data_IF_967431950890
#
_entry.id   IF_967431950890
#
_cell.length_a   1.000
_cell.length_b   1.000
_cell.length_c   1.000
_cell.angle_alpha   90.00
_cell.angle_beta   90.00
_cell.angle_gamma   90.00
#
_symmetry.space_group_name_H-M   'P 1'
#
loop_
_entity.id
_entity.type
_entity.pdbx_description
1 polymer ?
#
# COMPACT_ATOMS: atom_id res chain seq x y z
N UNK A 1 18.30 17.49 5.41
CA UNK A 1 16.90 17.41 4.57
C UNK A 1 16.60 16.22 3.78
N UNK A 2 15.67 15.90 4.02
CA UNK A 2 14.83 14.47 3.43
C UNK A 2 14.57 14.69 2.23
N UNK A 3 15.03 15.83 1.32
CA UNK A 3 14.88 15.76 -0.05
C UNK A 3 16.50 15.97 -0.62
N UNK A 4 16.95 14.84 -2.13
CA UNK A 4 18.30 15.80 -2.04
C UNK A 4 18.02 16.28 -3.68
N UNK A 5 18.33 17.30 -3.61
CA UNK A 5 18.18 18.24 -4.53
C UNK A 5 18.87 18.42 -5.81
N UNK A 6 20.15 17.44 -6.00
CA UNK A 6 21.68 17.62 -6.47
C UNK A 6 20.76 16.14 -7.32
N UNK A 7 19.94 15.35 -6.70
CA UNK A 7 19.68 13.85 -7.34
C UNK A 7 18.11 13.44 -7.53
N UNK A 8 18.27 14.48 -8.32
CA UNK A 8 16.84 14.57 -9.22
C UNK A 8 15.70 14.64 -8.19
N UNK A 9 15.42 15.66 -6.98
CA UNK A 9 15.12 15.03 -5.60
C UNK A 9 14.49 14.19 -5.16
N UNK A 10 15.12 13.26 -5.32
CA UNK A 10 15.37 12.01 -4.82
C UNK A 10 14.52 11.93 -2.98
N UNK A 11 13.35 11.56 -2.48
CA UNK A 11 13.21 11.96 -1.12
C UNK A 11 13.88 10.48 -0.56
N UNK A 12 14.34 10.71 0.80
CA UNK A 12 14.63 10.00 1.73
C UNK A 12 13.27 9.33 2.41
N UNK A 13 12.88 7.98 2.34
CA UNK A 13 12.13 7.72 3.53
C UNK A 13 11.93 7.21 4.33
N UNK A 14 11.45 7.54 6.29
CA UNK A 14 12.12 6.37 6.36
C UNK A 14 11.24 6.10 7.63
N UNK A 15 11.29 4.77 8.14
CA UNK A 15 10.05 3.96 8.70
C UNK A 15 10.11 4.51 10.37
N UNK A 16 9.22 5.10 10.73
CA UNK A 16 8.80 5.58 12.10
C UNK A 16 8.85 4.14 12.82
N UNK A 17 10.32 5.04 14.41
CA UNK A 17 10.37 3.78 15.36
C UNK A 17 8.63 3.05 15.42
N UNK A 18 7.92 3.77 16.07
CA UNK A 18 7.20 3.19 16.54
C UNK A 18 5.90 2.17 15.43
N UNK A 19 6.23 2.18 14.45
CA UNK A 19 5.73 1.88 13.22
C UNK A 19 6.28 0.02 12.38
N UNK A 20 7.47 0.49 13.24
CA UNK A 20 7.92 -0.93 12.80
C UNK A 20 7.32 -2.13 13.39
N UNK A 21 6.85 -2.41 14.44
CA UNK A 21 6.02 -3.15 14.75
C UNK A 21 5.14 -3.97 13.86
N UNK A 22 4.04 -2.98 13.20
CA UNK A 22 2.87 -3.15 12.38
C UNK A 22 3.77 -3.78 11.20
N UNK A 23 4.83 -2.91 10.50
CA UNK A 23 5.77 -3.71 9.09
C UNK A 23 6.32 -4.72 9.08
N UNK A 24 6.10 -5.17 10.92
CA UNK A 24 6.86 -7.03 10.70
C UNK A 24 6.03 -8.04 10.94
N UNK A 25 4.74 -7.41 11.27
CA UNK A 25 3.81 -8.34 11.18
C UNK A 25 3.04 -8.01 9.94
N UNK A 26 2.70 -6.98 9.02
CA UNK A 26 2.37 -7.00 7.70
C UNK A 26 3.10 -7.78 6.90
N UNK A 27 4.97 -8.16 7.26
CA UNK A 27 5.52 -8.38 6.22
C UNK A 27 5.48 -10.01 6.38
N UNK A 28 5.14 -10.48 7.90
CA UNK A 28 4.83 -11.64 8.07
C UNK A 28 4.02 -12.29 7.57
N UNK A 29 2.25 -11.72 7.69
CA UNK A 29 1.69 -12.01 6.85
C UNK A 29 1.55 -11.96 5.59
N UNK A 30 2.06 -10.95 4.59
CA UNK A 30 2.21 -11.22 3.39
C UNK A 30 3.09 -12.12 2.66
N UNK A 31 3.83 -13.28 3.66
CA UNK A 31 4.81 -14.26 3.26
C UNK A 31 3.98 -15.33 2.93
N UNK A 32 2.60 -15.18 3.69
CA UNK A 32 1.92 -16.41 3.97
C UNK A 32 0.49 -16.22 2.91
N UNK A 33 0.46 -14.97 2.57
CA UNK A 33 -0.57 -14.51 1.79
C UNK A 33 -0.62 -14.70 0.46
N UNK A 34 -1.74 -15.30 -0.03
CA UNK A 34 -1.50 -15.53 -1.59
C UNK A 34 -1.60 -13.82 -2.56
N UNK A 35 -2.65 -13.32 -1.88
CA UNK A 35 -3.01 -12.08 -2.56
C UNK A 35 -2.84 -10.95 -1.23
N UNK A 36 -2.69 -9.79 -1.54
CA UNK A 36 -2.58 -8.57 -0.97
C UNK A 36 -3.49 -7.56 -1.67
N UNK A 37 -4.49 -6.96 -0.13
CA UNK A 37 -5.11 -6.24 -1.00
C UNK A 37 -5.42 -4.94 -0.67
N UNK A 38 -4.54 -3.78 -1.03
CA UNK A 38 -4.26 -2.43 -0.69
C UNK A 38 -6.06 -1.69 -0.65
N UNK A 39 -6.27 -1.78 0.05
CA UNK A 39 -7.60 -0.82 0.34
C UNK A 39 -8.28 0.56 0.67
N UNK A 40 -6.94 1.05 0.46
CA UNK A 40 -6.45 2.62 0.76
C UNK A 40 -7.53 3.32 -0.01
N UNK A 41 -7.86 4.88 0.49
CA UNK A 41 -8.97 5.75 -0.05
C UNK A 41 -8.26 6.10 -1.67
N UNK A 42 -9.29 6.46 -2.49
CA UNK A 42 -9.21 6.92 -3.94
C UNK A 42 -8.93 8.54 -3.79
N UNK A 43 -7.70 8.65 -3.38
CA UNK A 43 -7.06 9.48 -3.56
C UNK A 43 -5.86 10.07 -3.49
N UNK A 44 -4.85 11.42 -4.02
CA UNK A 44 -3.30 10.96 -3.73
C UNK A 44 -3.00 10.02 -2.85
N UNK A 45 -3.27 10.74 -1.11
CA UNK A 45 -2.67 10.08 -0.20
C UNK A 45 -3.03 9.01 -0.28
N UNK A 46 -4.17 7.56 -0.57
CA UNK A 46 -4.53 6.65 -0.16
C UNK A 46 -3.13 6.37 -1.44
N UNK A 47 -3.04 6.68 -2.36
CA UNK A 47 -1.84 5.90 -3.60
C UNK A 47 -0.43 6.58 -2.99
N UNK A 48 0.12 7.55 -2.57
CA UNK A 48 1.11 7.39 -1.63
C UNK A 48 1.21 6.27 -0.21
N UNK A 49 -0.03 6.29 0.55
CA UNK A 49 -0.41 5.11 1.41
C UNK A 49 0.21 3.40 0.78
N UNK A 50 -0.70 3.50 0.09
CA UNK A 50 -0.63 2.30 -1.11
C UNK A 50 0.90 1.64 -1.78
N UNK A 51 1.34 2.80 -2.16
CA UNK A 51 2.91 2.50 -2.94
C UNK A 51 4.35 2.16 -1.70
N UNK A 52 3.75 3.07 -0.57
CA UNK A 52 4.83 3.05 0.61
C UNK A 52 4.62 1.71 1.34
N UNK A 53 3.45 0.82 1.33
CA UNK A 53 3.09 -0.62 1.86
C UNK A 53 3.74 -1.38 1.36
N UNK A 54 3.34 -1.53 -0.13
CA UNK A 54 4.25 -2.19 -1.03
C UNK A 54 5.56 -1.99 -1.19
N UNK A 55 6.34 -0.91 -1.42
CA UNK A 55 7.55 -0.39 -0.97
C UNK A 55 8.45 -1.09 -0.01
N UNK A 56 7.61 -1.18 1.22
CA UNK A 56 8.13 -1.54 2.51
C UNK A 56 7.74 -2.82 2.73
N UNK A 57 6.58 -3.51 2.34
CA UNK A 57 6.49 -4.83 2.44
C UNK A 57 7.05 -5.61 1.75
N UNK A 58 7.49 -5.63 0.19
CA UNK A 58 8.34 -5.92 -0.83
C UNK A 58 7.32 -7.22 -1.41
N UNK A 59 8.21 -7.93 -2.25
CA UNK A 59 7.50 -9.17 -3.21
C UNK A 59 6.37 -9.13 -4.43
N UNK A 60 6.17 -9.76 -5.28
CA UNK A 60 6.04 -9.18 -6.54
C UNK A 60 4.96 -8.86 -6.92
N UNK A 61 4.57 -7.81 -7.93
CA UNK A 61 3.69 -7.11 -7.81
C UNK A 61 2.43 -7.55 -8.62
N UNK A 62 2.60 -8.86 -8.86
CA UNK A 62 1.46 -9.76 -9.03
C UNK A 62 0.94 -10.01 -7.57
N UNK A 63 1.09 -10.36 -6.65
CA UNK A 63 0.52 -10.40 -5.69
C UNK A 63 -0.68 -9.55 -5.05
N UNK A 64 -0.23 -8.21 -5.92
CA UNK A 64 -0.66 -6.77 -4.67
C UNK A 64 -2.04 -6.46 -6.11
N UNK A 65 -2.78 -6.22 -5.41
CA UNK A 65 -4.08 -5.37 -6.06
C UNK A 65 -5.00 -4.50 -5.37
N UNK A 66 -5.51 -3.16 -6.26
CA UNK A 66 -5.60 -2.04 -5.26
C UNK A 66 -7.02 -2.06 -5.40
N UNK A 67 -7.64 -1.84 -4.25
CA UNK A 67 -9.49 -1.98 -3.66
C UNK A 67 -9.54 -0.97 -3.78
N UNK A 68 -10.36 -0.04 -4.63
CA UNK A 68 -10.52 1.69 -4.40
C UNK A 68 -12.32 1.18 -4.08
N UNK A 69 -12.89 1.93 -3.08
CA UNK A 69 -14.65 1.86 -3.43
C UNK A 69 -14.53 4.02 -2.35
N UNK A 70 -15.76 4.49 -3.44
CA UNK A 70 -16.17 5.52 -2.89
C UNK A 70 -16.91 5.62 -1.70
N UNK A 71 -17.85 4.67 -0.98
CA UNK A 71 -18.24 4.48 -0.28
C UNK A 71 -18.43 3.14 0.57
N UNK A 72 -18.60 3.08 2.40
CA UNK A 72 -18.22 2.29 2.83
C UNK A 72 -19.51 1.47 2.89
N UNK A 73 -20.09 0.87 1.92
CA UNK A 73 -21.77 0.12 1.88
C UNK A 73 -21.15 -1.15 1.26
N UNK A 74 -21.70 -2.47 2.14
CA UNK A 74 -21.81 -3.97 1.64
C UNK A 74 -21.78 -3.89 0.01
N UNK A 75 -22.76 -3.55 -0.35
CA UNK A 75 -22.64 -3.38 -2.11
C UNK A 75 -21.51 -2.57 -2.72
N UNK A 76 -21.24 -1.66 -2.25
CA UNK A 76 -19.85 -1.08 -2.88
C UNK A 76 -18.48 -1.74 -2.68
N UNK A 77 -18.19 -2.54 -1.34
CA UNK A 77 -16.97 -3.44 -0.82
C UNK A 77 -17.20 -4.48 -2.07
N UNK A 78 -18.40 -4.92 -1.89
CA UNK A 78 -18.46 -6.10 -2.65
C UNK A 78 -18.17 -6.24 -4.25
N UNK A 79 -18.78 -4.78 -4.86
CA UNK A 79 -18.47 -4.57 -6.08
C UNK A 79 -17.03 -4.46 -6.58
N UNK A 80 -16.33 -3.71 -5.72
CA UNK A 80 -14.62 -3.05 -5.57
C UNK A 80 -14.02 -4.12 -5.71
N UNK A 81 -14.21 -4.83 -4.87
CA UNK A 81 -13.28 -6.77 -5.11
C UNK A 81 -13.53 -7.21 -5.61
N UNK A 82 -14.65 -7.10 -6.80
CA UNK A 82 -14.89 -8.18 -8.20
C UNK A 82 -14.45 -6.99 -9.58
N UNK A 83 -14.20 -6.36 -9.21
CA UNK A 83 -13.02 -5.35 -10.28
C UNK A 83 -11.68 -4.97 -9.62
N UNK A 84 -10.57 -5.37 -8.59
CA UNK A 84 -9.82 -4.88 -8.13
C UNK A 84 -8.84 -4.18 -9.35
N UNK A 85 -8.15 -3.10 -9.19
CA UNK A 85 -7.25 -2.22 -10.11
C UNK A 85 -5.87 -3.14 -9.93
N UNK A 86 -5.31 -2.69 -10.74
CA UNK A 86 -3.55 -3.15 -10.57
C UNK A 86 -2.66 -2.39 -10.22
N UNK A 87 -2.09 -2.71 -9.09
CA UNK A 87 -1.44 -2.05 -7.80
C UNK A 87 0.20 -1.78 -8.51
#
# INVERSE_FOLDING_TARGET
MGVDPEHDWAAVYEVLPNKTKVIKELKALAKDADKIYLATDMDREGEAIAWHLKEVIGGPDSKYQRVVFNEITKSAIQNAFKQPLKA
#
